data_IF_733294469139
#
_entry.id   IF_733294469139
#
_cell.length_a   1.000
_cell.length_b   1.000
_cell.length_c   1.000
_cell.angle_alpha   90.00
_cell.angle_beta   90.00
_cell.angle_gamma   90.00
#
_symmetry.space_group_name_H-M   'P 1'
#
loop_
_entity.id
_entity.type
_entity.pdbx_description
1 polymer ?
#
# COMPACT_ATOMS: atom_id res chain seq x y z
N UNK A 1 7.24 -24.74 21.55
CA UNK A 1 8.04 -24.95 23.14
C UNK A 1 7.10 -23.72 23.77
N UNK A 2 6.85 -24.32 24.88
CA UNK A 2 6.11 -23.24 25.77
C UNK A 2 7.55 -22.96 26.85
N UNK A 3 7.14 -21.24 26.76
CA UNK A 3 8.17 -20.28 27.17
C UNK A 3 8.15 -20.38 28.73
N UNK A 4 6.93 -20.82 29.41
CA UNK A 4 6.61 -20.67 30.90
C UNK A 4 7.26 -22.00 32.00
N UNK A 5 7.17 -22.97 30.86
CA UNK A 5 7.62 -24.31 31.91
C UNK A 5 8.63 -24.93 30.96
N UNK A 6 9.17 -24.44 29.82
CA UNK A 6 10.43 -24.95 29.45
C UNK A 6 11.68 -24.78 30.24
N UNK A 7 12.68 -26.14 30.04
CA UNK A 7 13.85 -26.23 30.64
C UNK A 7 14.65 -25.37 30.02
N UNK A 8 15.47 -24.88 30.36
CA UNK A 8 16.73 -23.76 30.08
C UNK A 8 17.64 -24.44 28.87
N UNK A 9 18.31 -25.71 28.87
CA UNK A 9 18.32 -26.59 28.22
C UNK A 9 17.84 -26.69 26.67
N UNK A 10 16.55 -26.98 26.91
CA UNK A 10 15.70 -26.74 25.91
C UNK A 10 15.71 -25.49 25.14
N UNK A 11 14.90 -24.44 25.97
CA UNK A 11 15.70 -22.95 25.75
C UNK A 11 16.72 -22.55 24.66
N UNK A 12 18.43 -23.14 25.56
CA UNK A 12 19.32 -22.84 24.64
C UNK A 12 18.94 -23.89 23.18
N UNK A 13 18.32 -25.06 22.96
CA UNK A 13 18.45 -25.61 21.98
C UNK A 13 17.70 -25.01 20.94
N UNK A 14 16.53 -24.62 21.62
CA UNK A 14 15.69 -23.64 20.48
C UNK A 14 16.06 -22.40 20.15
N UNK A 15 16.44 -21.34 20.62
CA UNK A 15 17.24 -20.08 20.17
C UNK A 15 18.47 -20.58 19.67
N UNK A 16 19.30 -21.68 19.43
CA UNK A 16 20.13 -22.09 18.63
C UNK A 16 19.31 -22.07 17.34
N UNK A 17 18.80 -22.63 17.57
CA UNK A 17 17.88 -23.41 16.11
C UNK A 17 17.25 -22.03 15.51
N UNK A 18 16.47 -21.24 15.72
CA UNK A 18 16.17 -19.89 15.66
C UNK A 18 17.51 -19.32 14.89
N UNK A 19 18.24 -19.06 15.66
CA UNK A 19 19.51 -18.64 14.56
C UNK A 19 20.27 -19.37 13.83
N UNK A 20 20.26 -20.48 13.73
CA UNK A 20 20.94 -21.31 12.44
C UNK A 20 19.62 -21.51 11.37
N UNK A 21 18.65 -21.24 11.48
CA UNK A 21 17.22 -20.65 10.73
C UNK A 21 17.75 -19.33 9.73
N UNK A 22 18.21 -18.47 10.81
CA UNK A 22 17.89 -16.81 9.90
C UNK A 22 19.48 -16.90 9.21
N UNK A 23 20.75 -17.90 9.95
CA UNK A 23 21.56 -17.81 9.24
C UNK A 23 21.63 -18.96 7.70
N UNK A 24 20.93 -20.02 7.40
CA UNK A 24 20.50 -20.19 6.24
C UNK A 24 19.36 -19.92 5.37
N UNK A 25 18.73 -18.57 5.75
CA UNK A 25 17.87 -17.85 4.95
C UNK A 25 18.62 -16.93 4.28
N UNK A 26 19.67 -15.99 5.40
CA UNK A 26 20.84 -14.91 4.80
C UNK A 26 22.03 -15.93 3.52
N UNK A 27 22.27 -16.83 3.92
CA UNK A 27 22.91 -18.07 3.09
C UNK A 27 22.11 -18.13 1.31
N UNK A 28 20.57 -18.47 1.94
CA UNK A 28 19.73 -18.86 0.40
C UNK A 28 19.71 -17.65 -0.05
N UNK A 29 19.70 -16.28 0.94
CA UNK A 29 19.07 -14.68 -0.17
C UNK A 29 20.27 -14.43 -0.93
N UNK A 30 21.63 -14.58 -0.18
CA UNK A 30 23.33 -13.95 -0.54
C UNK A 30 23.24 -15.16 -2.05
N UNK A 31 23.08 -16.56 -2.12
CA UNK A 31 23.16 -17.43 -3.09
C UNK A 31 22.38 -17.14 -4.48
N UNK A 32 20.83 -16.30 -4.28
CA UNK A 32 19.92 -15.79 -4.96
C UNK A 32 20.61 -14.67 -5.48
N UNK A 33 20.74 -13.62 -4.98
CA UNK A 33 21.37 -12.38 -5.69
C UNK A 33 22.73 -12.80 -6.22
N UNK A 34 23.74 -13.96 -6.15
CA UNK A 34 24.72 -13.91 -6.71
C UNK A 34 24.42 -14.79 -7.95
N UNK A 35 23.83 -15.79 -7.80
CA UNK A 35 23.73 -16.41 -9.07
C UNK A 35 22.85 -16.30 -9.93
N UNK A 36 21.87 -15.20 -9.60
CA UNK A 36 20.98 -14.64 -10.58
C UNK A 36 21.64 -13.27 -11.06
N UNK A 37 22.75 -12.55 -10.43
CA UNK A 37 23.49 -11.32 -10.93
C UNK A 37 22.25 -9.93 -10.22
N UNK A 38 21.48 -10.43 -9.43
CA UNK A 38 20.55 -9.12 -8.87
C UNK A 38 20.89 -7.77 -8.62
N UNK A 39 21.91 -7.99 -7.11
CA UNK A 39 22.22 -6.67 -7.23
C UNK A 39 23.24 -7.59 -5.46
N UNK A 40 23.61 -6.08 -5.51
CA UNK A 40 24.37 -6.21 -3.72
C UNK A 40 24.00 -6.62 -2.75
N UNK A 41 23.74 -7.26 -1.39
CA UNK A 41 22.97 -7.31 -0.33
C UNK A 41 22.55 -5.80 0.50
N UNK A 42 21.98 -5.94 0.85
CA UNK A 42 21.54 -4.70 1.39
C UNK A 42 20.12 -4.72 2.58
N UNK A 43 20.33 -3.55 3.33
CA UNK A 43 19.55 -4.10 4.94
C UNK A 43 18.58 -4.11 4.85
N UNK A 44 17.67 -3.85 3.92
CA UNK A 44 15.83 -4.52 3.47
C UNK A 44 15.88 -4.52 2.18
N UNK A 45 14.73 -5.46 2.00
CA UNK A 45 14.55 -6.08 0.39
C UNK A 45 14.02 -5.10 -0.42
N UNK A 46 13.42 -3.66 0.08
CA UNK A 46 12.95 -2.67 -0.64
C UNK A 46 14.63 -1.82 -1.17
N UNK A 47 15.13 -1.88 -0.14
CA UNK A 47 16.99 -1.03 -0.53
C UNK A 47 17.70 -2.32 -1.69
N UNK A 48 17.20 -3.57 -1.29
CA UNK A 48 17.60 -4.33 -2.53
C UNK A 48 17.01 -4.64 -3.64
N UNK A 49 16.25 -4.17 -3.88
CA UNK A 49 15.20 -3.98 -5.11
C UNK A 49 15.48 -2.79 -6.05
N UNK A 50 15.92 -2.11 -5.13
CA UNK A 50 16.55 -0.25 -5.60
C UNK A 50 17.81 -0.62 -6.24
N UNK A 51 18.88 -1.40 -5.27
CA UNK A 51 20.24 -1.61 -5.87
C UNK A 51 19.90 -2.67 -7.22
N UNK A 52 19.05 -3.23 -7.47
CA UNK A 52 18.89 -4.19 -8.46
C UNK A 52 18.57 -3.76 -9.74
N UNK A 53 17.08 -2.38 -9.09
CA UNK A 53 17.06 -1.37 -10.51
C UNK A 53 17.99 -0.80 -10.88
N UNK A 54 18.83 0.12 -9.95
CA UNK A 54 19.65 0.93 -10.59
C UNK A 54 20.75 0.06 -11.01
N UNK A 55 21.32 -0.76 -11.06
CA UNK A 55 22.39 -2.16 -11.86
C UNK A 55 22.26 -2.17 -13.05
N UNK A 56 20.73 -2.37 -13.61
CA UNK A 56 20.56 -2.98 -14.66
C UNK A 56 19.71 -2.74 -15.49
N UNK A 57 18.76 -1.82 -14.69
CA UNK A 57 17.22 -1.68 -15.72
C UNK A 57 16.88 -0.08 -15.13
N UNK A 58 17.78 0.86 -15.18
CA UNK A 58 18.23 2.15 -14.80
C UNK A 58 17.95 2.75 -16.44
N UNK A 59 17.44 2.06 -17.30
CA UNK A 59 17.60 2.75 -18.67
C UNK A 59 17.12 4.12 -19.11
N UNK A 60 16.39 5.38 -18.43
CA UNK A 60 15.66 6.58 -18.30
C UNK A 60 16.61 7.30 -17.05
N UNK A 61 16.90 8.35 -17.45
CA UNK A 61 17.68 9.12 -16.45
C UNK A 61 16.02 9.79 -15.90
N UNK A 62 16.55 9.78 -14.65
CA UNK A 62 15.13 10.14 -13.67
C UNK A 62 15.29 11.69 -12.63
N UNK A 63 14.84 12.49 -12.85
CA UNK A 63 15.40 13.71 -12.57
C UNK A 63 14.90 14.15 -11.22
N UNK A 64 15.25 14.09 -10.27
CA UNK A 64 14.89 14.37 -9.08
C UNK A 64 14.76 15.95 -8.75
N UNK A 65 13.84 16.30 -8.13
CA UNK A 65 13.12 17.97 -7.86
C UNK A 65 13.18 18.13 -6.88
N UNK A 66 13.29 19.73 -6.02
CA UNK A 66 13.26 19.82 -5.00
C UNK A 66 12.20 20.61 -4.72
N UNK A 67 11.03 21.04 -6.03
CA UNK A 67 10.30 21.98 -6.14
C UNK A 67 8.91 21.91 -4.62
N UNK A 68 8.91 22.29 -3.64
CA UNK A 68 8.17 22.08 -2.78
C UNK A 68 6.62 21.87 -2.99
N UNK A 69 6.28 22.92 -3.97
CA UNK A 69 5.23 22.88 -4.18
C UNK A 69 4.14 22.21 -5.13
N UNK A 70 5.23 21.28 -6.41
CA UNK A 70 4.99 19.72 -6.73
C UNK A 70 5.41 19.30 -5.94
N UNK A 71 5.94 18.86 -4.97
CA UNK A 71 6.21 17.58 -4.33
C UNK A 71 4.74 17.68 -3.13
N UNK A 72 4.76 18.65 -2.41
CA UNK A 72 2.77 19.04 -2.15
C UNK A 72 2.01 17.62 -2.70
N UNK A 73 1.79 18.48 -4.02
CA UNK A 73 0.76 18.10 -4.84
C UNK A 73 0.92 16.28 -5.34
N UNK A 74 2.58 16.48 -5.56
CA UNK A 74 2.55 14.62 -5.71
C UNK A 74 2.31 13.94 -4.33
N UNK A 75 2.35 13.98 -2.90
CA UNK A 75 1.91 13.87 -1.88
C UNK A 75 0.48 13.63 -1.71
N UNK A 76 -0.04 14.55 -2.15
CA UNK A 76 -1.24 14.44 -2.43
C UNK A 76 -2.33 13.68 -2.64
N UNK A 77 -1.69 13.10 -4.46
CA UNK A 77 -2.51 12.37 -4.96
C UNK A 77 -1.79 11.09 -4.71
N UNK A 78 -0.69 10.77 -3.67
CA UNK A 78 -0.07 9.82 -3.13
C UNK A 78 -1.00 8.95 -2.11
N UNK A 79 -2.08 7.91 -2.88
CA UNK A 79 -3.00 6.90 -1.71
C UNK A 79 -2.41 5.55 -2.07
N UNK A 80 -3.40 4.71 -1.11
CA UNK A 80 -2.86 3.12 -0.92
C UNK A 80 -3.66 2.98 -2.10
N UNK A 81 -4.04 1.31 -2.22
CA UNK A 81 -4.77 0.79 -2.77
C UNK A 81 -6.61 0.65 -2.13
N UNK A 82 -7.38 0.59 -3.25
CA UNK A 82 -8.87 0.36 -2.47
C UNK A 82 -9.09 -0.69 -2.07
N UNK A 83 -9.85 -0.30 -0.75
CA UNK A 83 -10.37 -1.29 0.25
C UNK A 83 -11.58 -0.98 0.77
N UNK A 84 -12.75 -1.41 0.23
CA UNK A 84 -14.29 -1.35 0.29
C UNK A 84 -14.81 -2.60 0.35
N UNK A 85 -16.14 -2.36 1.12
CA UNK A 85 -17.34 -3.27 1.41
C UNK A 85 -18.37 -2.48 0.31
N UNK A 86 -18.66 -3.79 -0.46
CA UNK A 86 -20.16 -3.08 -0.81
C UNK A 86 -21.48 -4.20 -0.32
N UNK A 87 -21.11 -4.75 0.48
CA UNK A 87 -22.04 -5.41 1.54
C UNK A 87 -21.65 -5.98 2.85
N UNK A 88 -22.09 -6.04 3.61
CA UNK A 88 -21.93 -6.04 5.09
C UNK A 88 -23.46 -6.63 5.57
N UNK A 89 -23.04 -8.46 6.00
CA UNK A 89 -23.71 -9.17 6.64
C UNK A 89 -23.60 -10.67 6.32
N UNK A 90 -23.80 -11.65 6.29
CA UNK A 90 -23.67 -12.92 5.26
C UNK A 90 -24.52 -13.02 3.93
N UNK A 91 -23.59 -13.84 3.18
CA UNK A 91 -23.74 -13.81 1.96
C UNK A 91 -24.03 -15.45 1.81
N UNK A 92 -25.03 -16.65 1.96
CA UNK A 92 -25.54 -17.26 1.35
C UNK A 92 -26.24 -18.18 0.48
N UNK A 93 -26.39 -19.30 -0.17
CA UNK A 93 -27.53 -19.74 -0.80
C UNK A 93 -27.14 -19.13 -2.42
N UNK A 94 -25.98 -19.23 -2.62
CA UNK A 94 -25.41 -18.41 -3.89
C UNK A 94 -23.91 -19.26 -4.41
N UNK A 95 -23.23 -18.76 -5.31
CA UNK A 95 -22.22 -19.57 -5.76
C UNK A 95 -21.13 -18.11 -5.63
N UNK A 96 -20.21 -18.15 -4.68
CA UNK A 96 -19.44 -16.57 -4.16
C UNK A 96 -18.06 -17.18 -4.76
N UNK A 97 -17.30 -16.11 -5.61
CA UNK A 97 -15.78 -16.38 -6.04
C UNK A 97 -15.15 -15.06 -5.39
N UNK A 98 -14.23 -15.47 -5.09
CA UNK A 98 -12.43 -14.78 -4.29
C UNK A 98 -11.87 -14.65 -5.65
N UNK A 99 -11.96 -13.82 -6.37
CA UNK A 99 -10.84 -13.54 -7.71
C UNK A 99 -9.89 -12.51 -6.97
N UNK A 100 -8.54 -12.58 -8.27
CA UNK A 100 -7.53 -11.67 -7.29
C UNK A 100 -6.35 -11.49 -8.38
N UNK A 101 -5.70 -10.73 -8.46
CA UNK A 101 -4.92 -10.10 -10.00
C UNK A 101 -3.79 -10.93 -10.24
N UNK A 102 -3.22 -11.26 -10.66
CA UNK A 102 -1.58 -11.81 -10.70
C UNK A 102 -0.88 -10.58 -11.04
N UNK A 103 -0.08 -10.59 -9.76
CA UNK A 103 0.72 -9.21 -9.65
C UNK A 103 0.43 -7.68 -10.05
N UNK A 104 -0.65 -7.25 -9.65
CA UNK A 104 -1.18 -5.89 -9.89
C UNK A 104 -0.40 -4.88 -10.33
N UNK A 105 0.57 -4.83 -9.16
CA UNK A 105 1.63 -3.65 -9.28
C UNK A 105 2.39 -4.32 -10.33
N UNK A 106 3.18 -4.90 -10.20
CA UNK A 106 3.91 -5.01 -11.36
C UNK A 106 3.29 -5.00 -13.44
N UNK A 107 1.79 -5.52 -13.06
CA UNK A 107 1.44 -5.43 -14.46
C UNK A 107 0.93 -3.94 -14.86
N UNK A 108 0.73 -3.10 -13.79
CA UNK A 108 1.10 -1.92 -13.73
C UNK A 108 2.17 -0.86 -14.09
N UNK A 109 2.76 -1.20 -13.21
CA UNK A 109 4.77 -1.17 -13.28
C UNK A 109 5.07 -1.16 -14.94
N UNK A 110 4.46 -1.95 -15.37
CA UNK A 110 5.18 -2.64 -16.97
C UNK A 110 4.72 -2.41 -18.05
N UNK A 111 3.57 -1.84 -17.77
CA UNK A 111 2.87 -1.67 -18.83
C UNK A 111 2.01 0.01 -19.11
N UNK A 112 2.48 0.69 -18.18
CA UNK A 112 2.58 2.09 -18.24
C UNK A 112 3.63 3.03 -18.16
N UNK A 113 3.45 4.37 -18.52
CA UNK A 113 4.21 5.88 -18.13
C UNK A 113 3.78 5.99 -17.26
N UNK A 114 5.35 6.87 -16.47
CA UNK A 114 5.74 7.31 -15.20
C UNK A 114 6.34 8.94 -15.67
N UNK A 115 6.02 9.62 -14.19
CA UNK A 115 6.90 10.72 -14.46
C UNK A 115 8.25 10.22 -14.25
N UNK A 116 9.35 11.11 -15.42
CA UNK A 116 10.48 11.11 -14.69
C UNK A 116 11.31 12.37 -14.90
N UNK A 117 10.68 13.31 -14.83
CA UNK A 117 11.16 14.80 -15.29
C UNK A 117 10.16 16.12 -14.91
N UNK A 118 10.52 16.79 -13.84
CA UNK A 118 9.68 17.83 -13.87
C UNK A 118 9.96 18.74 -15.08
N UNK A 119 8.64 19.13 -15.90
CA UNK A 119 9.11 20.41 -17.08
C UNK A 119 8.53 22.01 -16.14
N UNK A 120 7.02 21.69 -15.50
CA UNK A 120 6.31 22.83 -15.18
C UNK A 120 5.34 23.00 -14.44
N UNK A 121 5.24 23.88 -13.61
CA UNK A 121 3.70 23.87 -12.49
C UNK A 121 2.37 24.89 -13.58
N UNK A 122 1.49 24.54 -13.14
CA UNK A 122 1.02 25.58 -13.74
C UNK A 122 -0.51 25.96 -12.77
N UNK A 123 -1.47 27.64 -12.72
CA UNK A 123 -2.15 27.49 -12.05
C UNK A 123 -3.72 27.76 -13.04
N UNK A 124 -5.17 27.75 -12.64
CA UNK A 124 -5.68 27.80 -13.68
C UNK A 124 -5.97 27.61 -14.70
N UNK A 125 -5.55 26.57 -15.17
CA UNK A 125 -5.48 25.95 -16.38
C UNK A 125 -6.54 25.30 -17.24
N UNK A 126 -7.06 25.52 -18.33
CA UNK A 126 -8.20 25.15 -19.34
C UNK A 126 -8.32 23.99 -19.35
N UNK A 127 -9.49 23.13 -19.04
CA UNK A 127 -9.11 21.61 -19.00
C UNK A 127 -9.26 21.32 -20.57
N UNK A 128 -9.51 22.17 -21.71
CA UNK A 128 -8.60 21.48 -22.87
C UNK A 128 -7.51 21.71 -23.08
N UNK A 129 -7.01 23.02 -22.47
CA UNK A 129 -5.58 22.67 -22.70
C UNK A 129 -4.69 21.43 -21.72
N UNK A 130 -5.44 21.07 -20.68
CA UNK A 130 -4.91 19.81 -19.93
C UNK A 130 -4.88 18.84 -20.80
N UNK A 131 -5.90 18.64 -21.17
CA UNK A 131 -6.45 17.70 -21.80
C UNK A 131 -4.97 17.38 -23.39
N UNK A 132 -4.91 18.70 -24.09
CA UNK A 132 -3.49 18.50 -24.59
C UNK A 132 -2.15 18.09 -24.09
N UNK A 133 -1.87 18.26 -22.94
CA UNK A 133 -0.89 17.88 -22.37
C UNK A 133 -1.00 16.37 -21.66
N UNK A 134 -1.73 15.98 -21.87
CA UNK A 134 -2.31 14.26 -21.37
C UNK A 134 -1.80 13.45 -22.27
N UNK A 135 -1.79 13.73 -23.62
CA UNK A 135 -1.22 13.26 -24.79
C UNK A 135 0.31 12.67 -24.56
N UNK A 136 0.66 13.33 -24.34
CA UNK A 136 2.42 12.90 -24.21
C UNK A 136 3.20 13.46 -22.99
N UNK A 137 2.41 13.96 -22.01
CA UNK A 137 2.80 14.00 -20.47
C UNK A 137 1.79 13.54 -19.44
N UNK A 138 2.91 13.38 -18.81
CA UNK A 138 2.44 13.21 -17.12
C UNK A 138 2.21 14.37 -16.47
N UNK A 139 0.97 14.48 -15.54
CA UNK A 139 0.14 15.51 -14.97
C UNK A 139 -0.39 15.20 -13.76
N UNK A 140 -0.04 15.51 -12.68
CA UNK A 140 -1.13 15.49 -11.18
C UNK A 140 -1.20 17.14 -11.29
N UNK A 141 -2.74 17.18 -11.03
CA UNK A 141 -3.49 17.77 -11.35
C UNK A 141 -4.46 18.46 -9.83
N UNK A 142 -4.65 19.40 -9.09
CA UNK A 142 -5.94 19.52 -8.03
C UNK A 142 -7.09 19.93 -9.12
N UNK A 143 -7.90 19.12 -8.78
CA UNK A 143 -9.62 19.37 -9.57
C UNK A 143 -10.72 19.39 -9.12
N UNK A 144 -11.74 19.97 -9.60
CA UNK A 144 -12.74 20.04 -9.36
C UNK A 144 -13.45 18.87 -10.07
N UNK A 145 -13.97 18.10 -9.73
CA UNK A 145 -14.35 16.78 -10.11
C UNK A 145 -16.42 16.75 -10.28
N UNK A 146 -17.21 16.22 -10.40
CA UNK A 146 -18.39 15.78 -10.71
C UNK A 146 -18.98 14.83 -10.94
N UNK A 147 -19.01 13.48 -10.31
CA UNK A 147 -19.69 12.21 -10.67
C UNK A 147 -20.48 11.52 -10.14
N UNK A 148 -20.77 10.64 -10.54
CA UNK A 148 -21.58 9.54 -10.10
C UNK A 148 -20.99 8.28 -10.04
N UNK A 149 -19.86 8.39 -10.24
CA UNK A 149 -19.28 7.09 -10.02
C UNK A 149 -17.93 7.05 -8.85
N UNK A 150 -18.10 6.10 -7.83
CA UNK A 150 -16.83 5.96 -6.94
C UNK A 150 -15.66 5.64 -7.37
N UNK A 151 -14.97 6.17 -8.51
CA UNK A 151 -13.92 5.93 -9.36
C UNK A 151 -12.63 6.57 -8.34
N UNK A 152 -12.26 7.43 -7.78
CA UNK A 152 -12.00 9.19 -7.33
C UNK A 152 -11.28 8.23 -5.57
N UNK A 153 -10.05 8.27 -5.53
CA UNK A 153 -9.74 8.30 -4.27
C UNK A 153 -9.61 9.51 -3.95
N UNK A 154 -10.32 9.61 -2.25
CA UNK A 154 -10.09 11.02 -1.64
C UNK A 154 -9.74 10.56 -0.28
N UNK A 155 -8.77 11.04 0.40
CA UNK A 155 -8.46 11.46 1.87
C UNK A 155 -8.98 12.41 2.55
N UNK A 156 -10.19 11.74 3.21
CA UNK A 156 -11.07 12.58 4.76
C UNK A 156 -10.94 11.67 6.07
N UNK A 157 -9.68 11.99 6.34
CA UNK A 157 -8.85 10.78 7.70
C UNK A 157 -9.04 9.89 7.69
N UNK A 158 -9.39 9.15 6.30
CA UNK A 158 -9.13 7.69 5.58
C UNK A 158 -9.56 8.21 3.54
N UNK A 159 -9.29 6.90 3.27
CA UNK A 159 -9.20 6.19 1.70
C UNK A 159 -10.55 6.48 2.05
N UNK A 160 -11.76 7.02 1.16
CA UNK A 160 -12.92 6.79 0.63
C UNK A 160 -12.87 6.89 -1.22
N UNK A 161 -13.79 6.67 -1.76
CA UNK A 161 -14.04 7.08 -2.93
C UNK A 161 -15.65 7.44 -3.07
N UNK A 162 -15.89 8.96 -2.59
CA UNK A 162 -17.09 9.34 -3.12
C UNK A 162 -17.46 9.77 -4.17
N UNK A 163 -19.18 9.94 -4.52
CA UNK A 163 -19.78 10.75 -5.77
C UNK A 163 -20.24 11.99 -5.28
N UNK A 164 -20.65 13.02 -6.14
CA UNK A 164 -20.85 14.02 -6.12
C UNK A 164 -19.78 14.61 -6.66
N UNK A 165 -20.01 15.90 -6.07
CA UNK A 165 -19.19 17.30 -6.84
C UNK A 165 -17.94 17.90 -5.32
N UNK A 166 -16.33 17.44 -6.17
CA UNK A 166 -15.84 17.84 -4.69
C UNK A 166 -14.57 18.26 -5.29
N UNK A 167 -13.78 18.72 -4.69
CA UNK A 167 -12.05 18.73 -5.00
C UNK A 167 -11.07 17.50 -4.59
N UNK A 168 -10.42 16.92 -5.39
CA UNK A 168 -9.08 15.95 -5.32
C UNK A 168 -8.11 16.35 -6.15
N UNK A 169 -6.86 15.94 -5.81
CA UNK A 169 -5.69 16.27 -6.10
C UNK A 169 -5.62 14.57 -7.20
N UNK A 170 -5.63 14.73 -8.24
CA UNK A 170 -5.58 13.35 -9.16
C UNK A 170 -4.32 13.13 -10.01
N UNK A 171 -4.18 11.83 -10.81
CA UNK A 171 -2.93 11.62 -11.54
C UNK A 171 -2.86 11.33 -12.73
N UNK A 172 -1.66 11.46 -14.06
CA UNK A 172 -2.41 10.91 -15.14
C UNK A 172 -3.32 10.38 -15.62
N UNK A 173 -3.10 8.97 -15.28
CA UNK A 173 -4.34 7.88 -15.54
C UNK A 173 -6.10 8.57 -14.59
N UNK A 174 -6.02 8.90 -13.50
CA UNK A 174 -7.20 9.26 -13.23
C UNK A 174 -7.94 10.75 -14.05
N UNK A 175 -7.15 11.31 -14.05
CA UNK A 175 -7.29 13.10 -15.11
C UNK A 175 -7.92 12.05 -16.08
N UNK A 176 -6.99 11.28 -17.04
CA UNK A 176 -8.05 10.25 -18.63
C UNK A 176 -9.17 10.30 -18.24
N UNK A 177 -9.23 9.41 -17.21
CA UNK A 177 -11.02 8.59 -16.68
C UNK A 177 -11.52 9.57 -16.99
N UNK A 178 -11.55 11.02 -16.21
CA UNK A 178 -12.12 11.83 -15.80
C UNK A 178 -12.34 12.70 -17.02
N UNK A 179 -11.82 12.74 -17.85
CA UNK A 179 -12.04 13.85 -19.29
C UNK A 179 -12.79 12.93 -20.26
N UNK A 180 -12.51 11.22 -20.11
CA UNK A 180 -13.09 10.62 -21.01
C UNK A 180 -14.90 10.69 -20.74
N UNK A 181 -14.76 10.21 -19.40
CA UNK A 181 -16.55 10.74 -18.93
C UNK A 181 -17.25 11.45 -18.49
N UNK A 182 -16.52 12.87 -18.65
CA UNK A 182 -17.02 14.31 -18.54
C UNK A 182 -17.18 15.02 -17.23
N UNK A 183 -15.99 13.72 -15.99
CA UNK A 183 -16.53 14.18 -14.87
C UNK A 183 -15.37 15.58 -14.49
N UNK A 184 -14.71 16.19 -15.19
CA UNK A 184 -13.47 17.43 -14.31
C UNK A 184 -14.71 18.72 -14.94
N UNK A 185 -14.22 19.08 -14.17
CA UNK A 185 -15.13 20.72 -14.34
C UNK A 185 -14.35 21.90 -14.07
N UNK A 186 -13.19 21.92 -13.24
CA UNK A 186 -11.90 22.80 -12.91
C UNK A 186 -10.88 22.56 -12.36
N UNK A 187 -9.28 23.05 -13.14
CA UNK A 187 -8.32 22.81 -12.87
C UNK A 187 -7.48 23.69 -12.11
N UNK A 188 -7.13 23.79 -10.49
CA UNK A 188 -7.09 24.76 -9.86
C UNK A 188 -5.20 24.62 -10.10
N UNK A 189 -4.62 23.83 -9.95
CA UNK A 189 -3.27 23.77 -10.32
C UNK A 189 -2.98 22.23 -11.03
N UNK A 190 -1.83 22.44 -11.17
CA UNK A 190 -1.08 21.26 -12.24
C UNK A 190 0.23 21.30 -12.31
N UNK A 191 0.90 20.23 -12.20
CA UNK A 191 2.49 19.97 -12.41
C UNK A 191 2.40 19.24 -13.64
N UNK A 192 3.86 19.17 -14.90
CA UNK A 192 3.35 18.47 -15.45
C UNK A 192 4.63 17.92 -16.37
N UNK A 193 5.30 16.75 -16.21
CA UNK A 193 6.73 15.96 -15.78
C UNK A 193 6.35 15.61 -17.57
N UNK A 194 7.63 15.40 -18.07
CA UNK A 194 8.27 14.60 -19.01
C UNK A 194 8.00 12.55 -18.28
N UNK A 195 7.55 11.70 -19.21
CA UNK A 195 7.53 10.67 -18.99
C UNK A 195 7.98 9.29 -19.49
N UNK A 196 8.41 8.29 -19.05
CA UNK A 196 8.59 6.95 -19.68
C UNK A 196 8.36 5.96 -19.26
N UNK A 197 8.38 4.63 -19.67
CA UNK A 197 8.21 3.83 -19.23
C UNK A 197 9.44 3.07 -18.37
N UNK A 198 9.63 3.24 -17.02
CA UNK A 198 10.59 3.08 -16.48
C UNK A 198 11.10 1.36 -15.28
N UNK A 199 9.91 0.64 -15.63
CA UNK A 199 9.84 -0.36 -15.09
C UNK A 199 9.39 -1.70 -15.47
N UNK A 200 9.12 -1.38 -16.68
CA UNK A 200 9.28 -2.55 -18.02
C UNK A 200 10.18 -3.82 -17.99
N UNK A 201 11.47 -3.50 -18.00
CA UNK A 201 12.36 -4.30 -18.38
C UNK A 201 12.97 -4.89 -16.47
N UNK A 202 12.47 -4.58 -15.56
CA UNK A 202 12.55 -4.65 -13.95
C UNK A 202 11.54 -5.76 -14.08
N UNK A 203 10.34 -5.57 -14.09
CA UNK A 203 9.46 -6.60 -14.09
C UNK A 203 9.41 -7.43 -15.21
N UNK A 204 9.30 -7.45 -16.64
CA UNK A 204 9.86 -8.93 -16.95
C UNK A 204 10.85 -9.62 -16.49
N UNK A 205 11.89 -9.25 -16.31
CA UNK A 205 12.80 -9.89 -15.31
C UNK A 205 12.70 -10.69 -14.55
N UNK A 206 12.04 -10.11 -13.34
CA UNK A 206 11.83 -10.56 -12.28
C UNK A 206 10.35 -11.64 -12.04
N UNK A 207 9.60 -10.95 -13.15
CA UNK A 207 7.95 -11.70 -13.61
C UNK A 207 8.69 -13.11 -14.33
N UNK A 208 10.04 -13.27 -15.00
CA UNK A 208 10.31 -14.26 -15.48
C UNK A 208 10.58 -15.82 -14.63
N UNK A 209 12.00 -14.69 -13.78
CA UNK A 209 12.49 -16.06 -12.83
C UNK A 209 11.77 -16.26 -12.11
N UNK A 210 10.79 -15.51 -11.80
CA UNK A 210 9.86 -15.89 -10.40
C UNK A 210 8.88 -17.26 -11.11
N UNK A 211 8.53 -17.19 -12.60
CA UNK A 211 8.18 -18.34 -13.16
C UNK A 211 8.49 -19.63 -13.60
N UNK A 212 9.93 -19.28 -13.43
CA UNK A 212 11.32 -20.24 -13.62
C UNK A 212 11.36 -20.84 -11.92
N UNK A 213 10.89 -20.02 -11.12
CA UNK A 213 11.35 -20.76 -9.57
C UNK A 213 10.05 -21.79 -9.66
N UNK A 214 8.68 -21.16 -10.07
CA UNK A 214 7.84 -21.70 -9.70
C UNK A 214 7.40 -22.99 -10.48
N UNK A 215 8.26 -23.09 -11.83
CA UNK A 215 8.03 -24.71 -12.55
C UNK A 215 9.37 -25.51 -11.91
N UNK A 216 10.13 -25.09 -11.30
CA UNK A 216 11.17 -25.95 -10.91
C UNK A 216 10.81 -25.87 -9.19
N UNK A 217 10.05 -25.61 -8.56
CA UNK A 217 9.37 -25.89 -7.35
C UNK A 217 9.83 -25.24 -6.21
N UNK A 218 10.84 -24.11 -6.54
CA UNK A 218 11.63 -23.39 -5.54
C UNK A 218 10.95 -22.58 -4.86
N UNK A 219 10.47 -22.50 -3.78
CA UNK A 219 8.91 -21.97 -3.48
C UNK A 219 10.07 -21.18 -2.83
N UNK A 220 11.07 -20.82 -2.27
CA UNK A 220 11.51 -19.75 -1.61
C UNK A 220 12.31 -18.68 -2.40
N UNK A 221 12.22 -18.89 -3.57
CA UNK A 221 13.08 -18.07 -4.74
C UNK A 221 11.67 -17.26 -5.57
N UNK A 222 10.93 -18.21 -5.84
CA UNK A 222 9.44 -17.69 -5.88
C UNK A 222 8.80 -16.04 -4.99
N UNK A 223 8.96 -16.52 -4.16
CA UNK A 223 8.39 -15.86 -2.63
C UNK A 223 9.65 -14.12 -2.94
N UNK A 224 10.97 -14.54 -3.17
CA UNK A 224 12.28 -13.68 -3.00
C UNK A 224 11.57 -12.94 -4.75
N UNK A 225 11.70 -13.44 -5.46
CA UNK A 225 11.13 -12.51 -6.57
C UNK A 225 9.89 -11.63 -6.23
N UNK A 226 8.79 -12.49 -5.77
CA UNK A 226 7.83 -11.80 -5.59
C UNK A 226 8.12 -10.32 -4.93
N UNK A 227 8.98 -10.56 -4.16
CA UNK A 227 9.15 -9.71 -2.87
C UNK A 227 9.59 -8.05 -4.05
N UNK A 228 10.85 -8.66 -4.09
CA UNK A 228 11.02 -7.82 -5.45
C UNK A 228 10.75 -7.00 -6.26
N UNK A 229 9.59 -7.74 -6.87
CA UNK A 229 8.71 -6.87 -7.55
C UNK A 229 7.62 -5.99 -6.69
N UNK A 230 7.12 -6.18 -6.00
CA UNK A 230 6.51 -5.29 -4.76
C UNK A 230 7.08 -4.56 -4.20
N UNK A 231 8.03 -4.23 -3.42
CA UNK A 231 8.85 -3.63 -3.12
C UNK A 231 9.88 -2.36 -3.79
N UNK A 232 9.91 -2.56 -5.14
CA UNK A 232 10.43 -1.55 -6.09
C UNK A 232 9.86 0.40 -5.94
N UNK A 233 8.63 -0.07 -6.55
CA UNK A 233 8.08 1.40 -6.71
C UNK A 233 7.50 2.45 -5.02
N UNK A 234 7.74 1.43 -3.88
CA UNK A 234 7.24 2.05 -2.73
C UNK A 234 9.06 2.72 -2.56
N UNK A 235 10.05 2.34 -2.70
CA UNK A 235 11.70 3.47 -2.38
C UNK A 235 11.11 4.85 -3.36
N UNK A 236 10.67 4.91 -4.40
CA UNK A 236 10.57 6.08 -5.05
C UNK A 236 9.66 7.16 -4.36
N UNK A 237 8.62 6.56 -2.95
CA UNK A 237 7.56 7.65 -2.08
C UNK A 237 8.73 7.71 -1.01
N UNK A 238 9.56 6.77 -0.67
CA UNK A 238 10.29 6.78 0.79
C UNK A 238 10.63 8.49 1.50
N UNK A 239 9.59 8.46 2.51
CA UNK A 239 10.35 9.77 3.25
C UNK A 239 11.59 9.35 4.26
N UNK A 240 12.62 10.10 4.89
CA UNK A 240 13.24 10.46 5.92
C UNK A 240 13.06 10.74 7.33
N UNK A 241 13.00 10.61 8.19
CA UNK A 241 13.28 11.15 9.49
C UNK A 241 14.27 11.85 9.87
N UNK A 242 14.07 13.31 9.88
CA UNK A 242 15.69 13.77 10.41
C UNK A 242 15.53 13.97 11.68
N UNK A 243 16.81 13.78 12.00
CA UNK A 243 17.00 13.51 13.41
C UNK A 243 18.19 14.35 13.60
N UNK A 244 17.94 15.56 14.50
CA UNK A 244 19.35 16.37 14.99
C UNK A 244 20.33 16.18 16.31
N UNK A 245 21.06 15.63 16.38
CA UNK A 245 22.00 15.93 17.45
C UNK A 245 22.23 16.94 18.52
N UNK A 246 21.31 16.75 19.78
CA UNK A 246 21.37 17.75 20.94
C UNK A 246 21.83 17.67 21.97
N UNK A 247 23.11 16.76 21.98
CA UNK A 247 23.69 16.67 23.09
C UNK A 247 24.56 15.25 22.87
N UNK A 248 25.43 14.62 24.23
CA UNK A 248 25.81 13.65 24.69
C UNK A 248 25.50 12.85 25.77
N UNK A 249 24.97 11.77 26.00
CA UNK A 249 24.47 11.19 27.08
C UNK A 249 25.07 10.01 27.44
N UNK A 250 26.42 9.11 28.12
CA UNK A 250 26.85 8.23 27.70
C UNK A 250 26.02 7.33 28.49
N UNK A 251 25.25 7.59 29.53
CA UNK A 251 25.23 6.66 30.39
C UNK A 251 23.68 6.38 30.17
N UNK A 252 22.98 7.11 29.66
CA UNK A 252 21.02 6.93 29.52
C UNK A 252 21.18 5.71 28.56
N UNK A 253 19.93 4.92 28.93
CA UNK A 253 19.28 3.45 27.77
C UNK A 253 18.85 4.18 26.79
N UNK A 254 19.03 3.34 25.71
CA UNK A 254 18.72 3.49 24.34
C UNK A 254 17.06 3.80 24.47
N UNK A 255 16.75 5.17 24.04
CA UNK A 255 14.61 4.67 23.83
C UNK A 255 14.26 5.90 23.45
N UNK A 256 12.89 6.32 23.04
CA UNK A 256 12.19 7.35 22.52
C UNK A 256 11.39 7.86 23.39
N UNK A 257 11.58 8.98 23.93
CA UNK A 257 10.16 9.66 24.52
C UNK A 257 9.67 10.71 23.60
N UNK A 258 8.35 11.31 24.27
CA UNK A 258 7.82 11.72 23.85
C UNK A 258 7.31 13.30 24.92
N UNK A 259 8.15 14.46 24.23
CA UNK A 259 8.48 15.34 25.57
C UNK A 259 6.89 16.79 24.79
N UNK A 260 6.19 17.23 25.80
CA UNK A 260 5.13 17.75 25.75
C UNK A 260 5.26 18.77 26.44
N UNK A 261 5.08 20.31 26.14
CA UNK A 261 5.36 21.66 26.20
C UNK A 261 4.33 22.37 26.51
N UNK A 262 4.24 22.81 27.81
CA UNK A 262 3.05 23.45 27.90
C UNK A 262 2.77 24.87 27.19
N UNK A 263 1.40 24.78 26.81
CA UNK A 263 0.93 26.09 25.79
C UNK A 263 2.02 25.77 24.34
N UNK A 264 2.29 24.65 24.13
CA UNK A 264 2.34 24.33 22.60
C UNK A 264 1.65 23.07 21.91
N UNK A 265 0.98 23.27 20.73
CA UNK A 265 0.33 22.26 20.37
C UNK A 265 1.41 22.03 19.30
N UNK A 266 2.28 21.10 19.65
CA UNK A 266 3.36 20.21 19.18
C UNK A 266 3.66 19.23 20.25
N UNK A 267 3.87 18.08 20.14
CA UNK A 267 4.61 16.84 20.39
C UNK A 267 5.81 17.11 19.58
N UNK A 268 6.98 16.87 20.98
CA UNK A 268 8.65 16.85 20.41
C UNK A 268 8.76 15.89 20.52
N UNK A 269 9.59 15.12 19.51
CA UNK A 269 10.32 13.62 20.08
C UNK A 269 11.65 13.60 19.90
N UNK A 270 12.09 12.99 21.48
CA UNK A 270 13.61 12.93 21.51
C UNK A 270 13.91 11.38 21.55
N UNK A 271 14.99 10.97 20.97
CA UNK A 271 15.96 9.81 20.91
C UNK A 271 17.27 9.44 21.21
N UNK A 272 17.08 8.97 22.46
CA UNK A 272 18.82 8.64 23.22
C UNK A 272 19.03 7.18 22.75
N UNK A 273 20.13 7.23 21.99
CA UNK A 273 20.86 5.84 21.19
C UNK A 273 22.56 6.24 21.02
N UNK A 274 23.23 4.77 21.69
CA UNK A 274 24.57 4.82 21.42
C UNK A 274 24.75 6.19 22.40
N UNK A 275 24.63 6.39 23.18
CA UNK A 275 24.98 7.56 24.11
C UNK A 275 24.56 9.06 23.32
N UNK A 276 23.92 9.09 22.86
CA UNK A 276 23.96 10.42 22.13
C UNK A 276 22.25 10.84 22.25
N UNK A 277 21.83 11.94 22.38
CA UNK A 277 20.53 12.49 22.52
C UNK A 277 19.97 13.12 20.73
N UNK A 278 19.28 12.90 20.45
CA UNK A 278 18.67 13.52 19.22
C UNK A 278 17.05 13.91 19.26
N UNK A 279 16.73 15.20 18.33
CA UNK A 279 15.37 15.45 18.31
C UNK A 279 14.70 15.38 16.99
N UNK A 280 13.95 15.12 16.80
CA UNK A 280 13.21 14.78 15.36
C UNK A 280 12.81 15.99 15.26
N UNK A 281 13.76 16.44 14.03
CA UNK A 281 12.75 18.05 13.08
C UNK A 281 12.10 18.15 12.54
N UNK A 282 11.95 16.52 11.57
CA UNK A 282 10.85 17.00 10.61
C UNK A 282 10.79 15.49 9.76
N UNK A 283 10.48 15.54 8.96
CA UNK A 283 10.64 14.44 7.62
C UNK A 283 10.95 15.24 6.17
N UNK A 284 11.52 14.79 5.44
CA UNK A 284 12.60 15.18 4.32
C UNK A 284 11.79 13.83 3.53
N UNK A 285 12.08 14.22 2.11
CA UNK A 285 12.07 13.51 1.11
C UNK A 285 13.84 13.17 0.98
N UNK A 286 13.73 11.42 0.92
CA UNK A 286 15.18 10.34 0.27
C UNK A 286 15.38 11.18 -1.20
N UNK A 287 16.91 10.86 -1.16
CA UNK A 287 17.67 11.38 -2.16
C UNK A 287 16.87 10.83 -3.62
N UNK A 288 16.41 9.20 -3.81
CA UNK A 288 15.70 9.43 -4.46
C UNK A 288 14.30 8.90 -4.54
N UNK A 289 13.83 9.55 -3.89
CA UNK A 289 12.33 9.96 -3.58
C UNK A 289 12.08 10.79 -5.11
N UNK A 290 11.18 10.35 -5.66
CA UNK A 290 10.28 11.34 -6.47
C UNK A 290 8.52 10.69 -6.35
N UNK A 291 7.82 11.12 -5.44
CA UNK A 291 6.51 10.69 -5.12
C UNK A 291 5.49 10.68 -6.04
N UNK A 292 5.31 11.26 -7.35
CA UNK A 292 5.42 11.19 -8.98
C UNK A 292 4.83 9.60 -8.92
N UNK A 293 5.98 9.05 -8.97
CA UNK A 293 6.21 7.80 -9.86
C UNK A 293 5.34 6.77 -8.73
N UNK A 294 5.26 6.69 -7.55
CA UNK A 294 4.38 5.79 -6.73
C UNK A 294 3.04 5.78 -7.05
N UNK A 295 2.91 7.70 -6.72
CA UNK A 295 1.34 8.00 -7.18
C UNK A 295 0.42 7.74 -8.04
N UNK A 296 1.02 7.20 -9.14
CA UNK A 296 0.65 6.91 -10.60
C UNK A 296 0.93 5.44 -10.17
N UNK A 297 1.78 4.53 -9.83
CA UNK A 297 1.37 3.28 -9.71
C UNK A 297 0.80 2.92 -8.95
N UNK A 298 0.14 3.60 -7.94
CA UNK A 298 -0.88 3.31 -6.89
C UNK A 298 -2.31 3.79 -7.93
N UNK A 299 -2.58 4.43 -8.79
CA UNK A 299 -3.91 5.12 -8.96
C UNK A 299 -4.09 4.01 -10.51
N UNK A 300 -3.45 3.61 -11.28
CA UNK A 300 -3.26 2.52 -12.11
C UNK A 300 -3.86 1.53 -11.60
N UNK A 301 -3.49 0.92 -10.40
CA UNK A 301 -3.76 -0.10 -9.92
C UNK A 301 -5.23 0.11 -9.69
N UNK A 302 -5.86 1.15 -8.83
CA UNK A 302 -7.17 1.45 -8.64
C UNK A 302 -8.07 1.54 -9.42
N UNK A 303 -7.66 2.18 -10.94
CA UNK A 303 -8.40 2.02 -12.16
C UNK A 303 -8.36 0.78 -12.80
N UNK A 304 -7.02 -0.21 -12.92
CA UNK A 304 -7.37 -1.54 -13.08
C UNK A 304 -8.21 -2.25 -12.21
N UNK A 305 -8.52 -2.35 -11.18
CA UNK A 305 -9.54 -3.41 -9.93
C UNK A 305 -10.70 -2.14 -10.74
N UNK A 306 -11.02 -0.64 -10.93
CA UNK A 306 -12.51 -0.38 -11.22
C UNK A 306 -12.70 -1.27 -12.70
N UNK A 307 -12.05 -1.07 -13.69
CA UNK A 307 -12.20 -1.66 -14.84
C UNK A 307 -12.88 -2.83 -14.31
N UNK A 308 -12.48 -3.82 -13.71
CA UNK A 308 -12.96 -5.19 -13.14
C UNK A 308 -14.28 -5.01 -12.99
N UNK A 309 -14.24 -4.22 -11.76
CA UNK A 309 -15.52 -4.36 -10.91
C UNK A 309 -16.99 -3.46 -12.16
N UNK A 310 -16.95 -2.74 -12.94
CA UNK A 310 -17.01 -2.21 -13.95
C UNK A 310 -17.60 -3.28 -15.01
N UNK A 311 -16.59 -4.39 -15.66
CA UNK A 311 -16.70 -5.97 -15.96
C UNK A 311 -17.75 -6.44 -15.12
N UNK A 312 -17.45 -6.30 -13.86
CA UNK A 312 -18.45 -7.36 -13.12
C UNK A 312 -19.96 -7.21 -13.19
N UNK A 313 -20.22 -5.61 -13.02
CA UNK A 313 -21.28 -4.65 -13.22
C UNK A 313 -21.44 -4.69 -11.68
N UNK A 314 -22.75 -3.39 -11.76
CA UNK A 314 -22.75 -3.72 -9.95
C UNK A 314 -24.18 -4.60 -9.65
N UNK A 315 -24.10 -4.77 -8.28
CA UNK A 315 -24.60 -5.54 -7.56
C UNK A 315 -23.89 -7.24 -7.91
N UNK A 316 -23.18 -7.59 -8.62
CA UNK A 316 -22.28 -8.75 -8.69
C UNK A 316 -20.99 -8.76 -7.84
N UNK A 317 -20.27 -7.83 -6.74
CA UNK A 317 -19.47 -7.74 -6.32
C UNK A 317 -19.50 -6.73 -4.76
N UNK A 318 -19.05 -7.55 -3.96
CA UNK A 318 -19.53 -7.36 -2.29
C UNK A 318 -18.12 -7.02 -1.51
N UNK A 319 -16.97 -7.44 -2.20
CA UNK A 319 -16.00 -7.04 -1.07
C UNK A 319 -14.54 -6.55 -2.35
N UNK A 320 -13.93 -5.59 -1.86
CA UNK A 320 -12.42 -5.65 -2.31
C UNK A 320 -11.14 -5.01 -1.35
N UNK A 321 -10.21 -5.48 -1.85
CA UNK A 321 -8.87 -5.33 -1.32
C UNK A 321 -7.89 -5.52 -2.30
N UNK A 322 -7.44 -4.12 -2.77
CA UNK A 322 -6.13 -3.54 -3.70
C UNK A 322 -6.25 -4.38 -5.04
N UNK A 323 -6.18 -5.88 -5.29
CA UNK A 323 -6.02 -6.40 -6.16
C UNK A 323 -6.72 -7.88 -6.18
N UNK A 324 -7.83 -7.79 -5.00
CA UNK A 324 -8.88 -8.59 -5.17
C UNK A 324 -9.82 -8.36 -5.19
N UNK A 325 -11.43 -9.06 -5.74
CA UNK A 325 -12.50 -8.76 -5.58
C UNK A 325 -13.64 -10.20 -5.03
N UNK A 326 -14.44 -10.28 -4.46
CA UNK A 326 -15.82 -10.97 -4.22
C UNK A 326 -16.84 -11.00 -5.02
N UNK A 327 -16.95 -11.93 -5.53
CA UNK A 327 -18.06 -11.69 -6.71
C UNK A 327 -18.82 -12.39 -6.76
N UNK A 328 -20.01 -13.13 -6.96
CA UNK A 328 -21.09 -13.91 -7.35
C UNK A 328 -20.78 -14.85 -8.86
N UNK A 329 -21.47 -15.69 -9.15
CA UNK A 329 -21.55 -16.74 -10.46
C UNK A 329 -21.49 -15.56 -11.80
N UNK A 330 -22.87 -14.91 -11.66
CA UNK A 330 -22.96 -13.47 -12.48
C UNK A 330 -21.45 -12.93 -12.94
N UNK A 331 -21.05 -11.83 -12.04
CA UNK A 331 -19.68 -11.55 -12.01
C UNK A 331 -18.56 -12.15 -12.31
N UNK A 332 -18.61 -13.49 -11.82
CA UNK A 332 -17.62 -13.97 -12.37
C UNK A 332 -17.39 -14.34 -14.07
N UNK A 333 -18.82 -14.75 -14.36
CA UNK A 333 -19.12 -15.09 -15.68
C UNK A 333 -18.96 -13.82 -16.81
N UNK A 334 -19.19 -12.33 -16.48
CA UNK A 334 -19.09 -11.26 -17.02
C UNK A 334 -17.49 -11.21 -17.04
N UNK A 335 -16.15 -11.65 -16.05
CA UNK A 335 -15.41 -11.79 -15.57
C UNK A 335 -14.03 -12.52 -16.64
N UNK A 336 -14.76 -13.49 -16.75
CA UNK A 336 -14.36 -14.93 -17.96
C UNK A 336 -13.24 -14.53 -18.60
N UNK A 337 -13.42 -13.30 -19.39
CA UNK A 337 -12.35 -13.24 -20.69
C UNK A 337 -11.02 -12.66 -19.70
N UNK A 338 -11.28 -12.03 -18.38
CA UNK A 338 -9.78 -12.00 -17.77
C UNK A 338 -9.47 -12.61 -16.94
N UNK A 339 -9.76 -13.92 -16.89
CA UNK A 339 -9.38 -15.13 -16.25
C UNK A 339 -8.52 -15.72 -16.37
N UNK A 340 -7.01 -15.82 -15.93
CA UNK A 340 -6.09 -17.00 -16.26
C UNK A 340 -5.01 -16.85 -15.10
N UNK A 341 -5.18 -18.26 -14.39
CA UNK A 341 -4.54 -18.68 -13.14
C UNK A 341 -2.72 -18.22 -13.42
N UNK A 342 -2.36 -18.05 -14.65
CA UNK A 342 -0.94 -17.25 -14.77
C UNK A 342 -0.95 -16.17 -15.30
N UNK A 343 -1.23 -16.09 -16.28
CA UNK A 343 -0.97 -14.38 -17.29
C UNK A 343 -0.84 -13.46 -16.32
N UNK A 344 0.47 -12.18 -16.42
CA UNK A 344 0.41 -11.22 -15.95
C UNK A 344 -0.83 -9.97 -16.14
N UNK A 345 -1.59 -9.59 -14.71
CA UNK A 345 -2.60 -8.94 -14.82
C UNK A 345 -3.96 -9.46 -14.75
N UNK A 346 -4.00 -10.72 -15.49
CA UNK A 346 -5.04 -11.46 -15.13
C UNK A 346 -5.64 -11.90 -14.08
N UNK A 347 -7.27 -12.01 -13.67
CA UNK A 347 -7.40 -12.82 -12.84
C UNK A 347 -7.72 -14.24 -12.13
N UNK A 348 -7.25 -14.98 -10.96
CA UNK A 348 -7.04 -16.27 -10.67
C UNK A 348 -8.62 -16.50 -9.66
N UNK A 349 -9.15 -16.94 -9.58
CA UNK A 349 -9.78 -17.38 -8.98
C UNK A 349 -9.10 -18.58 -7.70
N UNK A 350 -9.20 -17.85 -6.50
CA UNK A 350 -8.56 -18.41 -5.25
C UNK A 350 -9.50 -18.92 -4.83
N UNK A 351 -10.58 -18.95 -4.45
CA UNK A 351 -11.38 -20.07 -3.48
C UNK A 351 -12.91 -19.83 -4.19
N UNK A 352 -14.16 -20.71 -3.87
CA UNK A 352 -14.99 -20.54 -4.71
C UNK A 352 -15.91 -20.99 -3.39
N UNK A 353 -16.26 -20.08 -2.21
CA UNK A 353 -16.96 -20.34 -1.25
C UNK A 353 -18.56 -20.17 -1.26
N UNK A 354 -19.55 -21.32 -1.15
CA UNK A 354 -21.18 -21.28 -0.69
C UNK A 354 -21.38 -20.32 0.21
N UNK A 355 -20.58 -19.71 1.12
CA UNK A 355 -21.28 -18.96 2.26
C UNK A 355 -19.47 -18.05 2.56
N UNK A 356 -20.02 -16.79 2.66
CA UNK A 356 -19.28 -15.47 3.18
C UNK A 356 -20.11 -14.65 3.82
N UNK A 357 -19.11 -14.55 5.17
CA UNK A 357 -19.82 -12.99 6.25
C UNK A 357 -18.95 -12.17 6.33
N UNK A 358 -19.13 -10.64 5.52
CA UNK A 358 -18.67 -9.55 5.56
C UNK A 358 -18.63 -8.48 6.93
N UNK A 359 -17.51 -8.73 7.64
CA UNK A 359 -18.47 -7.98 8.75
C UNK A 359 -17.22 -6.27 8.83
N UNK A 360 -16.49 -6.35 7.67
CA UNK A 360 -15.83 -4.53 7.52
C UNK A 360 -14.30 -4.59 6.58
N UNK A 361 -13.96 -3.60 6.74
CA UNK A 361 -12.57 -3.73 6.05
C UNK A 361 -11.55 -4.69 6.53
N UNK A 362 -11.05 -5.66 5.47
CA UNK A 362 -10.09 -6.56 6.49
C UNK A 362 -10.84 -7.43 7.91
N UNK A 363 -12.23 -7.70 7.54
CA UNK A 363 -13.03 -8.64 8.63
C UNK A 363 -13.97 -9.46 7.33
N UNK A 364 -13.45 -10.56 7.19
CA UNK A 364 -14.57 -11.22 6.76
C UNK A 364 -14.66 -13.08 7.01
N UNK A 365 -15.26 -13.86 6.40
CA UNK A 365 -14.92 -15.38 6.81
C UNK A 365 -15.85 -16.02 5.83
N UNK A 366 -15.11 -17.13 5.11
CA UNK A 366 -16.06 -18.06 4.20
C UNK A 366 -15.47 -19.21 5.22
N UNK A 367 -16.52 -20.32 4.77
CA UNK A 367 -16.30 -21.42 5.77
C UNK A 367 -14.91 -22.46 5.85
N UNK A 368 -13.98 -21.91 4.87
CA UNK A 368 -12.42 -22.71 5.24
C UNK A 368 -11.38 -21.20 6.01
N UNK A 369 -11.72 -20.26 5.82
CA UNK A 369 -11.14 -18.81 5.92
C UNK A 369 -11.75 -17.99 7.28
N UNK A 370 -10.62 -17.93 7.94
CA UNK A 370 -11.49 -16.15 8.48
C UNK A 370 -10.10 -15.26 8.45
N UNK A 371 -10.63 -13.92 7.90
CA UNK A 371 -9.70 -12.96 8.24
C UNK A 371 -10.02 -11.85 8.69
N UNK A 372 -8.99 -11.38 10.04
CA UNK A 372 -9.58 -10.16 10.34
C UNK A 372 -8.04 -9.64 10.98
N UNK A 373 -8.50 -8.18 10.64
CA UNK A 373 -7.04 -7.20 10.40
C UNK A 373 -6.50 -6.95 12.07
N UNK A 374 -5.56 -7.43 11.82
CA UNK A 374 -4.60 -6.94 13.45
C UNK A 374 -5.11 -7.83 14.41
N UNK A 375 -5.71 -9.49 14.28
CA UNK A 375 -5.84 -10.59 14.95
C UNK A 375 -5.35 -11.51 14.09
N UNK A 376 -4.23 -12.29 15.00
CA UNK A 376 -3.59 -13.69 14.32
C UNK A 376 -4.34 -14.53 14.54
N UNK A 377 -4.22 -16.20 13.67
CA UNK A 377 -4.82 -16.69 13.48
C UNK A 377 -4.68 -18.03 14.60
N UNK A 378 -3.76 -17.52 15.35
CA UNK A 378 -3.88 -18.39 16.41
C UNK A 378 -4.48 -17.58 17.83
N UNK A 379 -5.02 -16.16 17.61
CA UNK A 379 -5.63 -15.79 18.71
C UNK A 379 -6.37 -16.45 19.18
N UNK A 380 -6.88 -16.21 20.59
CA UNK A 380 -8.14 -16.83 21.35
C UNK A 380 -9.46 -15.70 21.46
N UNK A 381 -10.57 -15.99 20.74
CA UNK A 381 -11.48 -15.50 21.04
C UNK A 381 -12.48 -15.36 22.52
N UNK A 382 -11.93 -14.59 23.15
CA UNK A 382 -12.62 -14.79 25.39
C UNK A 382 -14.03 -14.61 24.31
N UNK A 383 -14.43 -13.68 24.12
CA UNK A 383 -15.95 -13.07 24.00
C UNK A 383 -16.00 -12.57 22.43
N UNK A 384 -17.52 -12.68 22.07
CA UNK A 384 -17.66 -12.17 21.01
C UNK A 384 -16.87 -10.58 20.13
N UNK A 385 -16.53 -10.64 19.67
CA UNK A 385 -15.36 -9.75 18.89
C UNK A 385 -14.14 -8.87 20.11
N UNK A 386 -13.49 -10.04 20.87
CA UNK A 386 -12.51 -9.83 22.15
C UNK A 386 -11.65 -10.73 21.59
N UNK A 387 -10.64 -10.44 20.91
CA UNK A 387 -9.56 -11.55 21.21
C UNK A 387 -8.14 -11.33 21.75
N UNK A 388 -7.24 -12.10 22.61
CA UNK A 388 -6.26 -12.46 22.78
C UNK A 388 -5.03 -13.05 22.17
N UNK A 389 -4.31 -12.06 22.22
CA UNK A 389 -3.26 -12.76 21.33
C UNK A 389 -1.59 -12.28 22.23
N UNK A 390 -0.85 -12.76 21.99
CA UNK A 390 0.58 -12.65 21.83
C UNK A 390 1.06 -11.13 20.85
N UNK A 391 1.73 -10.59 21.27
CA UNK A 391 2.27 -9.23 20.90
C UNK A 391 4.36 -9.42 21.42
N UNK A 392 4.56 -9.55 20.23
CA UNK A 392 5.97 -9.37 20.25
C UNK A 392 6.62 -8.24 20.13
N UNK A 393 7.27 -7.81 20.88
CA UNK A 393 7.98 -6.50 21.13
C UNK A 393 8.55 -6.12 19.33
N UNK A 394 8.61 -4.77 18.88
CA UNK A 394 9.24 -4.53 17.95
C UNK A 394 10.86 -3.55 18.20
N UNK A 395 11.54 -3.55 17.72
CA UNK A 395 12.79 -2.68 18.53
C UNK A 395 12.57 -0.88 18.81
N UNK A 396 11.46 -0.51 17.48
CA UNK A 396 11.24 0.64 17.93
C UNK A 396 10.22 0.90 19.08
N UNK A 397 8.87 -0.48 19.45
CA UNK A 397 8.48 -0.61 20.69
C UNK A 397 9.29 -0.55 21.52
N UNK A 398 10.45 -1.29 21.59
CA UNK A 398 11.23 -1.49 23.28
C UNK A 398 11.93 0.09 23.24
N UNK A 399 12.38 0.74 22.40
CA UNK A 399 12.71 2.27 22.23
C UNK A 399 11.54 2.74 23.23
N UNK A 400 10.16 3.21 22.37
CA UNK A 400 9.59 3.51 23.17
C UNK A 400 9.08 3.23 24.99
N UNK A 401 8.92 2.05 24.88
CA UNK A 401 8.89 1.42 26.65
C UNK A 401 10.27 2.05 27.45
N UNK A 402 11.32 2.25 27.15
CA UNK A 402 12.69 2.34 27.67
C UNK A 402 12.97 0.68 28.27
N UNK A 403 12.84 -0.23 27.25
CA UNK A 403 13.39 -1.56 28.13
C UNK A 403 13.80 -2.14 26.81
N UNK A 404 14.78 -1.72 26.26
CA UNK A 404 15.81 -2.15 25.30
C UNK A 404 16.58 -3.25 25.80
N UNK A 405 16.95 -3.65 26.58
CA UNK A 405 17.68 -4.94 27.59
C UNK A 405 16.87 -6.08 27.92
N UNK A 406 15.64 -6.23 27.58
CA UNK A 406 14.61 -6.91 27.62
C UNK A 406 13.85 -7.16 26.49
N UNK A 407 13.54 -8.72 25.91
CA UNK A 407 12.20 -8.83 24.73
C UNK A 407 11.19 -9.70 25.82
N UNK A 408 10.03 -8.91 26.42
CA UNK A 408 8.85 -9.42 26.92
C UNK A 408 8.28 -9.76 25.92
N UNK A 409 7.29 -10.81 25.92
CA UNK A 409 6.45 -11.51 24.83
C UNK A 409 4.89 -10.77 25.97
N UNK A 410 4.18 -10.25 25.26
CA UNK A 410 3.15 -9.45 26.57
C UNK A 410 2.18 -10.07 26.09
N UNK A 411 0.77 -10.57 26.56
CA UNK A 411 -0.65 -11.08 26.15
C UNK A 411 -1.29 -9.43 26.14
N UNK A 412 -2.05 -9.41 24.78
CA UNK A 412 -2.50 -8.40 24.59
C UNK A 412 -4.25 -8.90 23.88
N UNK A 413 -4.98 -7.88 24.70
CA UNK A 413 -6.38 -7.82 24.36
C UNK A 413 -7.07 -6.94 23.12
N UNK A 414 -7.68 -7.69 22.38
CA UNK A 414 -8.26 -6.64 20.86
C UNK A 414 -9.28 -6.33 20.76
N UNK A 415 -10.16 -5.15 20.95
CA UNK A 415 -11.58 -5.12 20.93
C UNK A 415 -11.69 -4.89 19.16
N UNK A 416 -12.93 -5.39 18.52
CA UNK A 416 -12.73 -5.17 17.19
C UNK A 416 -14.06 -4.25 16.97
N UNK A 417 -13.65 -3.04 16.60
CA UNK A 417 -14.98 -2.08 16.29
C UNK A 417 -15.44 -2.24 14.64
N UNK A 418 -16.71 -2.87 14.77
CA UNK A 418 -17.28 -3.13 13.16
C UNK A 418 -18.28 -2.39 13.10
N UNK A 419 -17.17 -0.90 12.97
CA UNK A 419 -18.51 0.08 12.63
C UNK A 419 -17.72 0.63 11.14
N UNK A 420 -18.41 0.53 10.06
CA UNK A 420 -18.24 0.81 8.39
C UNK A 420 -18.45 2.02 8.37
N UNK A 421 -17.84 2.81 7.84
CA UNK A 421 -17.58 4.37 8.15
C UNK A 421 -16.41 5.06 6.61
N UNK A 422 -16.87 3.91 5.26
CA UNK A 422 -16.21 4.40 4.18
C UNK A 422 -17.94 4.91 2.99
N UNK A 423 -18.89 4.33 3.18
CA UNK A 423 -20.13 4.14 2.87
C UNK A 423 -21.81 4.42 3.47
N UNK A 424 -22.52 4.76 3.03
CA UNK A 424 -23.55 4.37 3.99
C UNK A 424 -24.43 3.40 3.71
N UNK A 425 -24.85 2.41 4.96
CA UNK A 425 -24.93 0.80 5.15
C UNK A 425 -26.35 1.13 5.37
N UNK A 426 -27.08 0.57 3.97
CA UNK A 426 -28.54 0.58 4.23
C UNK A 426 -28.80 -0.70 5.20
N UNK A 427 -30.33 -1.15 5.21
CA UNK A 427 -30.81 -2.01 6.80
C UNK A 427 -30.56 -3.16 5.80
N UNK A 428 -30.81 -3.71 4.57
CA UNK A 428 -30.16 -4.82 3.56
C UNK A 428 -28.32 -5.13 3.90
N UNK A 429 -27.95 -4.39 4.79
CA UNK A 429 -26.36 -4.65 4.19
C UNK A 429 -25.71 -3.60 3.24
N UNK A 430 -26.82 -3.42 1.93
CA UNK A 430 -25.63 -3.31 0.99
C UNK A 430 -25.29 -1.50 1.48
N UNK A 431 -24.18 -1.32 0.94
CA UNK A 431 -23.38 -0.28 0.76
C UNK A 431 -23.60 0.88 -0.17
N UNK A 432 -24.04 1.98 -0.53
CA UNK A 432 -24.01 3.34 -1.47
C UNK A 432 -22.70 4.11 -0.83
N UNK A 433 -22.13 4.75 -1.35
CA UNK A 433 -21.07 5.59 -1.93
C UNK A 433 -21.23 7.06 -0.87
N UNK A 434 -20.29 7.55 0.10
CA UNK A 434 -20.59 8.63 0.44
C UNK A 434 -20.96 10.03 -0.60
N UNK A 435 -21.68 10.66 -0.77
CA UNK A 435 -22.05 12.11 -1.61
C UNK A 435 -20.97 13.21 -0.91
N UNK A 436 -20.50 13.73 -1.54
CA UNK A 436 -19.98 15.02 -1.13
C UNK A 436 -20.46 16.23 -2.54
N UNK A 437 -20.46 17.37 -1.78
CA UNK A 437 -21.03 18.17 -2.37
C UNK A 437 -20.48 19.83 -2.09
N UNK A 438 -19.07 20.01 -2.72
CA UNK A 438 -18.25 20.90 -2.10
C UNK A 438 -18.26 22.17 -3.51
N UNK A 439 -18.12 23.67 -2.86
CA UNK A 439 -18.23 24.68 -3.44
C UNK A 439 -17.13 24.41 -5.11
N UNK A 440 -17.46 25.63 -5.61
CA UNK A 440 -16.52 26.14 -7.08
C UNK A 440 -15.31 26.76 -6.24
N UNK A 441 -15.34 27.17 -5.08
CA UNK A 441 -14.03 27.73 -4.71
C UNK A 441 -13.21 27.33 -4.12
N UNK A 442 -12.00 26.73 -4.56
CA UNK A 442 -11.21 25.79 -3.85
C UNK A 442 -10.58 26.77 -2.25
N UNK A 443 -11.36 25.76 -1.43
CA UNK A 443 -10.85 25.93 -0.07
C UNK A 443 -9.78 24.71 0.29
N UNK A 444 -8.39 24.94 0.52
CA UNK A 444 -7.48 24.05 1.09
C UNK A 444 -8.04 23.25 2.42
N UNK A 445 -8.38 22.16 2.90
CA UNK A 445 -8.46 21.43 4.06
C UNK A 445 -7.30 21.09 4.80
N UNK A 446 -7.02 22.40 5.38
CA UNK A 446 -6.54 22.28 6.71
C UNK A 446 -6.48 21.15 7.30
N UNK A 447 -5.82 20.17 6.89
CA UNK A 447 -5.65 18.98 7.59
C UNK A 447 -4.67 18.56 8.99
#
# INVERSE_FOLDING_TARGET
IDFETCTDEYLNTYCKRDLEIELENFKRLIKFLEANNVARLCYTRGSTAMAAYLLRHYHKRIYIHNNEQAIELERDSYRGGRTECFYLGELKDDNFYIVDVNSLYPFVMRNNYFPVKYIKQTHKIEVATLGAYLKDRSIIATVLIDTDEPVYAVRRGRTIFPIGRFWVTLTTPELLYALEHNHLIKVERAVIYEQANIFKSYVDRFYNLRQEFKSAGVAEYEELCKKMLNSLYGKFGQKAEVWEKIGDCPNEPDRVELCFEVGVVRIKQIRYLLGEIFELKGHTECFNSFPAIPAHVSAYARLHLWKLMQLAGEGNYFYCDTDSLIVNEVGLCKLQNQVDATSLGSLKVVSSPTEIVIRGLKDYSTGTKQVIKGVRKNAVEIRSGVYEQKQWPSFKGLLRTGQTDVYTVKTVTKVLNRKYTKGHVNSDGSIVPLVLGEADEYSPLLY
#
